data_IF_501887496433
#
_entry.id   IF_501887496433
#
_cell.length_a   1.000
_cell.length_b   1.000
_cell.length_c   1.000
_cell.angle_alpha   90.00
_cell.angle_beta   90.00
_cell.angle_gamma   90.00
#
_symmetry.space_group_name_H-M   'P 1'
#
loop_
_entity.id
_entity.type
_entity.pdbx_description
1 polymer ?
#
# COMPACT_ATOMS: atom_id res chain seq x y z
N UNK A 1 57.83 -4.82 43.24
CA UNK A 1 57.03 -5.44 42.95
C UNK A 1 55.58 -4.44 41.97
N UNK A 2 55.98 -4.22 41.02
CA UNK A 2 54.82 -3.28 39.71
C UNK A 2 53.78 -4.61 39.95
N UNK A 3 52.64 -4.08 39.62
CA UNK A 3 51.04 -4.35 39.49
C UNK A 3 50.88 -3.64 38.64
N UNK A 4 50.69 -4.32 37.49
CA UNK A 4 50.29 -3.81 35.96
C UNK A 4 48.83 -4.06 36.07
N UNK A 5 48.22 -2.72 36.60
CA UNK A 5 46.64 -2.55 36.05
C UNK A 5 46.41 -2.58 34.89
N UNK A 6 45.77 -3.85 34.05
CA UNK A 6 45.11 -3.72 32.87
C UNK A 6 43.98 -3.52 32.81
N UNK A 7 43.47 -1.62 32.95
CA UNK A 7 42.53 -1.35 32.57
C UNK A 7 41.66 -1.57 31.34
N UNK A 8 41.01 -2.92 31.43
CA UNK A 8 40.03 -3.44 30.04
C UNK A 8 39.03 -2.24 30.02
N UNK A 9 39.56 -1.28 29.17
CA UNK A 9 37.66 -0.78 28.72
C UNK A 9 36.88 -1.38 27.40
N UNK A 10 36.36 -1.87 28.22
CA UNK A 10 34.74 -2.36 27.30
C UNK A 10 34.41 -0.92 27.35
N UNK A 11 34.73 -1.06 25.36
CA UNK A 11 33.77 0.48 24.76
C UNK A 11 32.54 -0.55 23.98
N UNK A 12 31.56 -0.80 25.16
CA UNK A 12 30.13 -1.06 24.98
C UNK A 12 29.60 0.35 24.03
N UNK A 13 29.86 0.17 22.61
CA UNK A 13 29.24 0.69 21.53
C UNK A 13 28.03 0.41 21.63
N UNK A 14 27.11 1.44 21.61
CA UNK A 14 25.47 1.52 21.58
C UNK A 14 25.31 1.28 20.22
N UNK A 15 25.26 -0.06 19.82
CA UNK A 15 24.82 -0.42 18.43
C UNK A 15 23.07 0.87 18.65
N UNK A 16 23.52 2.09 17.92
CA UNK A 16 22.02 2.50 17.84
C UNK A 16 21.48 1.89 16.83
N UNK A 17 20.62 0.67 17.03
CA UNK A 17 19.70 0.64 15.83
C UNK A 17 18.63 1.53 15.80
N UNK A 18 18.83 2.85 14.86
CA UNK A 18 17.87 3.01 14.04
C UNK A 18 16.48 1.85 13.81
N UNK A 19 16.04 1.68 14.76
CA UNK A 19 14.59 1.18 14.14
C UNK A 19 13.78 1.71 13.03
N UNK A 20 14.35 1.56 11.83
CA UNK A 20 13.45 2.05 10.96
C UNK A 20 12.00 1.91 11.56
N UNK A 21 11.38 2.29 11.70
CA UNK A 21 9.86 2.22 11.66
C UNK A 21 9.08 1.88 10.34
N UNK A 22 9.45 1.27 9.68
CA UNK A 22 9.45 0.60 8.65
C UNK A 22 8.37 -0.60 8.70
N UNK A 23 7.55 -0.65 10.32
CA UNK A 23 6.33 -1.94 10.86
C UNK A 23 5.11 -1.34 10.02
N UNK A 24 5.22 0.36 9.59
CA UNK A 24 4.24 1.13 9.40
C UNK A 24 3.63 0.60 7.82
N UNK A 25 4.66 0.45 7.30
CA UNK A 25 4.13 -0.32 5.77
C UNK A 25 4.30 -1.49 5.17
N UNK A 26 4.57 -2.24 6.41
CA UNK A 26 4.80 -3.62 6.16
C UNK A 26 3.19 -4.14 6.25
N UNK A 27 1.93 -3.41 6.05
CA UNK A 27 0.73 -4.26 6.51
C UNK A 27 -0.18 -2.81 6.30
N UNK A 28 -1.28 -2.83 4.84
CA UNK A 28 -2.20 -2.02 4.95
C UNK A 28 -3.37 -2.00 5.77
N UNK A 29 -3.92 -1.26 6.24
CA UNK A 29 -5.72 -1.39 6.96
C UNK A 29 -6.18 -2.59 5.56
N UNK A 30 -7.46 -2.64 6.58
CA UNK A 30 -8.05 -3.51 5.39
C UNK A 30 -9.89 -2.89 5.19
N UNK A 31 -10.18 -1.90 6.09
CA UNK A 31 -11.06 -0.80 6.03
C UNK A 31 -10.82 0.04 5.05
N UNK A 32 -12.20 0.05 4.44
CA UNK A 32 -12.02 1.24 3.08
C UNK A 32 -11.67 2.54 4.05
N UNK A 33 -11.81 3.24 4.52
CA UNK A 33 -11.08 4.26 5.25
C UNK A 33 -10.17 4.76 5.37
N UNK A 34 -9.43 3.68 6.34
CA UNK A 34 -8.08 3.61 6.63
C UNK A 34 -7.19 2.97 5.49
N UNK A 35 -7.71 2.49 4.72
CA UNK A 35 -6.95 1.67 3.56
C UNK A 35 -6.49 3.23 2.23
N UNK A 36 -7.71 3.73 2.41
CA UNK A 36 -7.65 4.93 1.36
C UNK A 36 -6.27 5.52 1.69
N UNK A 37 -6.62 6.38 3.35
CA UNK A 37 -5.64 6.62 3.41
C UNK A 37 -4.12 6.49 3.59
N UNK A 38 -4.27 5.18 4.00
CA UNK A 38 -2.58 4.64 3.87
C UNK A 38 -2.30 4.84 2.04
N UNK A 39 -3.13 4.26 1.11
CA UNK A 39 -2.78 3.73 0.02
C UNK A 39 -2.52 5.27 -0.84
N UNK A 40 -2.81 6.14 -0.31
CA UNK A 40 -3.06 7.56 -0.85
C UNK A 40 -1.43 7.72 -0.95
N UNK A 41 -0.39 7.51 0.36
CA UNK A 41 0.58 8.23 0.53
C UNK A 41 1.86 7.27 -0.30
N UNK A 42 1.81 6.24 -0.73
CA UNK A 42 2.06 4.82 -1.38
C UNK A 42 2.81 5.40 -2.99
N UNK A 43 3.54 5.48 -3.63
CA UNK A 43 3.76 5.18 -4.95
C UNK A 43 3.73 3.81 -5.64
N UNK A 44 3.85 3.37 -6.58
CA UNK A 44 3.67 2.39 -7.27
C UNK A 44 4.76 0.92 -7.20
N UNK A 45 6.18 0.83 -6.78
CA UNK A 45 6.88 -0.05 -6.05
C UNK A 45 6.56 -0.07 -4.99
N UNK A 46 5.75 0.97 -3.84
CA UNK A 46 6.08 0.75 -2.21
C UNK A 46 4.46 -0.09 -2.53
N UNK A 47 3.08 0.22 -3.10
CA UNK A 47 2.45 -0.69 -3.22
C UNK A 47 3.04 -2.28 -3.92
N UNK A 48 4.11 -2.61 -4.49
CA UNK A 48 4.02 -3.41 -4.85
C UNK A 48 5.15 -4.39 -4.25
N UNK A 49 5.54 -3.74 -3.23
CA UNK A 49 6.21 -4.54 -1.60
C UNK A 49 5.23 -4.85 -0.88
N UNK A 50 4.31 -4.05 -0.91
CA UNK A 50 3.14 -4.15 0.24
C UNK A 50 2.08 -5.09 -0.16
N UNK A 51 1.64 -5.20 -1.22
CA UNK A 51 0.41 -5.81 -1.87
C UNK A 51 0.56 -6.83 -3.20
N UNK A 52 2.14 -7.01 -3.36
CA UNK A 52 2.31 -7.94 -4.46
C UNK A 52 1.90 -7.35 -5.72
N UNK A 53 2.22 -8.12 -6.79
CA UNK A 53 1.72 -8.36 -8.46
C UNK A 53 0.25 -8.10 -8.40
N UNK A 54 -0.18 -7.13 -8.76
CA UNK A 54 -2.11 -7.46 -8.75
C UNK A 54 -2.58 -8.66 -9.84
N UNK A 55 -3.34 -8.70 -9.47
CA UNK A 55 -4.69 -9.62 -10.26
C UNK A 55 -4.75 -9.25 -11.59
N UNK A 56 -4.65 -8.00 -12.10
CA UNK A 56 -4.89 -7.63 -13.50
C UNK A 56 -4.46 -6.22 -12.93
N UNK A 57 -3.83 -5.45 -14.01
CA UNK A 57 -3.06 -4.42 -14.80
C UNK A 57 -3.08 -3.92 -16.12
N UNK A 58 -3.29 -2.84 -15.84
CA UNK A 58 -3.56 -2.00 -17.68
C UNK A 58 -3.05 -0.82 -17.43
N UNK A 59 -2.18 -0.32 -18.33
CA UNK A 59 -1.89 0.71 -18.82
C UNK A 59 -2.80 1.96 -19.97
N UNK A 60 -3.05 3.39 -19.48
CA UNK A 60 -3.73 3.62 -20.44
C UNK A 60 -3.05 4.97 -20.81
N UNK A 61 -3.06 4.69 -22.52
CA UNK A 61 -1.97 5.30 -23.55
C UNK A 61 -2.98 6.82 -23.64
N UNK A 62 -2.51 7.73 -24.00
CA UNK A 62 -2.81 8.64 -24.71
C UNK A 62 -2.99 8.14 -26.12
N UNK A 63 -4.09 8.60 -26.93
CA UNK A 63 -4.55 8.16 -28.37
C UNK A 63 -3.70 8.88 -29.53
N UNK A 64 -2.85 10.22 -29.01
CA UNK A 64 -2.18 10.74 -29.79
C UNK A 64 -0.82 10.54 -30.28
N UNK A 65 -0.17 9.89 -28.78
CA UNK A 65 0.70 9.50 -28.23
C UNK A 65 0.90 7.99 -27.83
N UNK A 66 2.18 7.46 -27.38
CA UNK A 66 2.05 5.93 -26.84
C UNK A 66 2.23 6.02 -25.39
N UNK A 67 2.22 7.92 -24.68
CA UNK A 67 2.68 8.15 -23.54
C UNK A 67 1.76 7.31 -22.47
N UNK A 68 2.26 6.35 -21.77
CA UNK A 68 0.85 6.19 -20.31
C UNK A 68 0.65 7.57 -19.79
N UNK A 69 -0.58 7.52 -19.72
CA UNK A 69 -1.16 8.58 -18.81
C UNK A 69 -1.97 8.31 -17.52
N UNK A 70 -2.07 7.06 -17.37
CA UNK A 70 -2.74 6.03 -16.15
C UNK A 70 -2.22 4.70 -16.13
N UNK A 71 -2.92 4.56 -14.71
CA UNK A 71 -2.99 2.46 -14.85
C UNK A 71 -3.73 2.84 -14.03
N UNK A 72 -4.00 0.89 -14.31
CA UNK A 72 -5.26 0.36 -13.58
C UNK A 72 -4.71 -0.44 -13.10
N UNK A 73 -4.55 -0.87 -11.83
CA UNK A 73 -4.60 -2.41 -11.06
C UNK A 73 -5.78 -2.95 -10.15
N UNK A 74 -6.40 -4.01 -10.11
CA UNK A 74 -6.64 -5.06 -9.59
C UNK A 74 -6.60 -6.05 -8.59
N UNK A 75 -6.68 -5.82 -6.97
CA UNK A 75 -6.22 -6.62 -6.30
C UNK A 75 -7.59 -7.75 -5.90
N UNK A 76 -7.30 -9.07 -5.43
CA UNK A 76 -8.76 -9.79 -4.85
C UNK A 76 -9.06 -9.99 -3.35
N UNK A 77 -9.75 -9.44 -2.98
CA UNK A 77 -9.73 -9.99 -1.52
C UNK A 77 -8.80 -9.42 -0.51
N UNK A 78 -8.92 -7.57 -0.82
CA UNK A 78 -7.63 -7.03 0.24
C UNK A 78 -8.28 -6.05 1.14
N UNK A 79 -9.86 -5.75 0.94
CA UNK A 79 -10.33 -4.96 1.39
C UNK A 79 -11.65 -5.51 1.86
N UNK A 80 -12.11 -4.58 2.85
CA UNK A 80 -13.55 -4.96 3.65
C UNK A 80 -14.32 -3.87 3.67
N UNK A 81 -16.03 -3.91 3.72
CA UNK A 81 -16.89 -3.32 3.52
C UNK A 81 -17.07 -2.98 5.08
N UNK A 82 -18.50 -2.14 5.43
CA UNK A 82 -18.58 -2.24 6.73
C UNK A 82 -19.16 -3.01 7.45
N UNK A 83 -20.07 -3.92 6.96
CA UNK A 83 -20.27 -5.32 7.80
C UNK A 83 -18.68 -6.31 7.68
N UNK A 84 -18.01 -5.69 7.68
CA UNK A 84 -16.51 -7.25 7.61
C UNK A 84 -16.44 -7.92 6.61
N UNK A 85 -17.43 -8.44 5.13
CA UNK A 85 -16.94 -8.80 4.35
C UNK A 85 -16.08 -8.23 3.35
N UNK A 86 -15.65 -9.06 2.81
CA UNK A 86 -14.36 -8.81 1.28
C UNK A 86 -14.72 -8.54 0.26
N UNK A 87 -14.24 -7.35 -0.14
CA UNK A 87 -14.77 -6.88 -1.49
C UNK A 87 -14.14 -7.78 -2.60
N UNK A 88 -14.53 -8.27 -3.96
CA UNK A 88 -14.20 -9.36 -4.46
C UNK A 88 -13.22 -8.54 -5.09
N UNK A 89 -13.09 -7.48 -5.39
CA UNK A 89 -12.34 -6.56 -6.05
C UNK A 89 -11.85 -5.47 -5.85
N UNK A 90 -10.77 -5.08 -5.34
CA UNK A 90 -10.45 -3.56 -5.04
C UNK A 90 -9.40 -3.14 -6.52
N UNK A 91 -9.78 -1.94 -7.27
CA UNK A 91 -9.22 -1.28 -8.39
C UNK A 91 -8.56 0.07 -7.83
N UNK A 92 -7.08 0.51 -8.36
CA UNK A 92 -6.62 1.32 -7.68
C UNK A 92 -6.55 2.06 -9.33
N UNK A 93 -7.10 3.20 -9.50
CA UNK A 93 -6.41 3.72 -10.56
C UNK A 93 -5.34 4.72 -10.25
N UNK A 94 -4.31 4.72 -11.21
CA UNK A 94 -3.27 5.66 -10.98
C UNK A 94 -3.30 6.66 -11.95
N UNK A 95 -2.84 7.69 -11.40
CA UNK A 95 -2.32 9.04 -12.18
C UNK A 95 -1.10 8.95 -12.22
N UNK A 96 0.03 8.80 -12.78
CA UNK A 96 1.42 8.44 -12.91
C UNK A 96 1.94 7.61 -11.89
N UNK A 97 2.44 8.24 -10.85
CA UNK A 97 3.35 6.87 -9.50
C UNK A 97 1.88 7.03 -8.59
N UNK A 98 1.15 7.44 -8.58
CA UNK A 98 0.19 7.87 -7.26
C UNK A 98 -1.40 7.19 -7.81
N UNK A 99 -1.61 6.58 -6.64
CA UNK A 99 -3.71 6.15 -6.71
C UNK A 99 -4.84 7.73 -7.04
N UNK A 100 -5.17 7.78 -7.57
CA UNK A 100 -5.97 8.99 -7.70
C UNK A 100 -7.38 8.22 -7.37
N UNK A 101 -8.00 7.14 -7.57
CA UNK A 101 -9.24 6.90 -7.29
C UNK A 101 -9.24 5.23 -6.85
N UNK A 102 -9.87 4.79 -6.10
CA UNK A 102 -10.05 3.42 -5.64
C UNK A 102 -11.35 3.07 -6.01
N UNK A 103 -11.56 2.26 -6.09
CA UNK A 103 -13.07 1.57 -6.22
C UNK A 103 -13.00 0.08 -5.81
N UNK A 104 -13.81 0.31 -4.67
CA UNK A 104 -14.30 -1.08 -4.24
C UNK A 104 -15.64 -1.75 -5.07
N UNK A 105 -15.23 -3.38 -5.82
CA UNK A 105 -16.25 -3.31 -6.64
C UNK A 105 -16.51 -4.94 -6.24
N UNK A 106 -17.69 -4.89 -5.79
CA UNK A 106 -18.49 -5.98 -5.33
C UNK A 106 -19.78 -6.76 -6.91
N UNK A 107 -18.71 -6.95 -7.83
CA UNK A 107 -19.54 -7.53 -8.89
C UNK A 107 -19.47 -9.27 -8.74
N UNK A 108 -19.61 -9.47 -8.25
CA UNK A 108 -19.68 -10.95 -7.89
C UNK A 108 -20.98 -11.81 -8.88
N UNK A 109 -21.79 -10.99 -9.97
CA UNK A 109 -23.04 -11.78 -9.95
C UNK A 109 -23.85 -12.26 -8.92
N UNK A 110 -23.55 -12.12 -7.48
CA UNK A 110 -23.83 -12.91 -6.39
C UNK A 110 -24.78 -11.98 -5.89
N UNK A 111 -25.72 -11.56 -5.37
CA UNK A 111 -26.84 -10.68 -4.26
C UNK A 111 -25.53 -10.33 -2.98
N UNK A 112 -24.65 -9.37 -3.39
CA UNK A 112 -23.41 -9.05 -2.52
C UNK A 112 -24.30 -7.79 -1.55
N UNK A 113 -24.57 -7.52 -0.19
CA UNK A 113 -24.86 -6.64 0.53
C UNK A 113 -24.97 -5.35 0.45
N UNK A 114 -23.21 -5.50 -0.20
CA UNK A 114 -22.64 -3.91 0.44
C UNK A 114 -22.39 -3.65 -1.65
N UNK A 115 -23.19 -2.27 -2.06
CA UNK A 115 -23.07 -2.30 -3.31
C UNK A 115 -21.30 -1.27 -3.61
N UNK A 116 -21.02 -1.12 -5.04
CA UNK A 116 -19.56 -0.87 -5.29
C UNK A 116 -19.11 0.80 -4.47
N UNK A 117 -18.47 0.87 -3.99
CA UNK A 117 -17.81 2.23 -3.95
C UNK A 117 -16.77 2.68 -4.46
N UNK A 118 -16.84 3.90 -4.82
CA UNK A 118 -15.91 4.84 -5.55
C UNK A 118 -14.87 5.92 -4.65
N UNK A 119 -14.17 6.07 -4.34
CA UNK A 119 -13.45 7.38 -3.51
C UNK A 119 -11.99 7.90 -4.35
N UNK A 120 -12.47 9.35 -4.66
CA UNK A 120 -11.50 9.69 -5.29
C UNK A 120 -10.44 10.68 -3.94
N UNK A 121 -9.20 9.85 -4.16
CA UNK A 121 -8.46 10.74 -3.52
C UNK A 121 -8.36 12.20 -3.23
N UNK A 122 -8.23 12.55 -2.13
CA UNK A 122 -8.62 14.16 -1.56
C UNK A 122 -6.37 14.73 -1.99
N UNK A 123 -5.91 15.30 -2.33
CA UNK A 123 -4.73 16.07 -2.48
C UNK A 123 -4.83 17.65 -1.63
N UNK A 124 -3.97 17.05 -0.82
CA UNK A 124 -3.92 18.68 0.16
C UNK A 124 -3.83 19.94 -0.84
#
# INVERSE_FOLDING_TARGET
MKQLLLAFFLIASPYLHAAETNSDRSTLPVDEKSFIEAISRFNKDEILKVLGEPAFKEDIKMKSSEQIVGSIWQYHNINTAEDGSYYPTTELDFLDEFVETVVFQNDTGKTSKSPSQTYKIQKP
#
